data_IF_209631928413
#
_entry.id   IF_209631928413
#
_cell.length_a   1.000
_cell.length_b   1.000
_cell.length_c   1.000
_cell.angle_alpha   90.00
_cell.angle_beta   90.00
_cell.angle_gamma   90.00
#
_symmetry.space_group_name_H-M   'P 1'
#
loop_
_entity.id
_entity.type
_entity.pdbx_description
1 polymer ?
#
# COMPACT_ATOMS: atom_id res chain seq x y z
N UNK A 1 -34.19 2.52 -16.86
CA UNK A 1 -33.23 2.26 -15.92
C UNK A 1 -33.49 3.24 -14.28
N UNK A 2 -33.49 2.86 -13.24
CA UNK A 2 -33.74 3.30 -12.54
C UNK A 2 -32.66 3.85 -11.90
N UNK A 3 -33.35 5.54 -11.74
CA UNK A 3 -32.37 6.77 -11.60
C UNK A 3 -31.05 6.54 -10.24
N UNK A 4 -31.49 5.63 -9.30
CA UNK A 4 -30.54 4.93 -8.22
C UNK A 4 -29.12 4.31 -8.30
N UNK A 5 -29.43 3.42 -9.32
CA UNK A 5 -28.53 2.53 -10.11
C UNK A 5 -27.30 3.27 -10.46
N UNK A 6 -27.71 4.58 -11.62
CA UNK A 6 -26.84 5.47 -12.08
C UNK A 6 -26.11 6.31 -10.80
N UNK A 7 -27.11 6.88 -9.63
CA UNK A 7 -26.12 7.51 -8.52
C UNK A 7 -25.51 6.71 -7.63
N UNK A 8 -25.68 5.48 -7.72
CA UNK A 8 -24.86 4.42 -7.09
C UNK A 8 -23.88 4.18 -7.48
N UNK A 9 -24.32 3.84 -9.07
CA UNK A 9 -22.77 3.86 -9.98
C UNK A 9 -21.67 5.14 -10.08
N UNK A 10 -22.28 6.15 -10.15
CA UNK A 10 -21.20 7.47 -9.88
C UNK A 10 -20.42 7.70 -8.26
N UNK A 11 -21.62 7.43 -6.89
CA UNK A 11 -20.57 7.22 -5.96
C UNK A 11 -19.81 6.39 -5.47
N UNK A 12 -19.22 5.22 -5.98
CA UNK A 12 -18.76 4.48 -5.61
C UNK A 12 -17.39 4.24 -6.25
N UNK A 13 -16.99 4.91 -7.46
CA UNK A 13 -15.75 5.32 -7.73
C UNK A 13 -15.33 6.77 -6.82
N UNK A 14 -15.98 7.94 -6.60
CA UNK A 14 -15.79 9.16 -5.51
C UNK A 14 -15.29 7.99 -4.26
N UNK A 15 -16.22 7.25 -3.64
CA UNK A 15 -16.06 6.90 -1.69
C UNK A 15 -14.68 5.90 -2.38
N UNK A 16 -14.03 5.26 -3.41
CA UNK A 16 -12.98 3.98 -3.76
C UNK A 16 -11.71 5.38 -3.64
N UNK A 17 -11.88 6.60 -4.27
CA UNK A 17 -10.73 7.57 -4.62
C UNK A 17 -10.86 8.00 -3.09
N UNK A 18 -11.76 8.54 -2.59
CA UNK A 18 -11.27 9.22 -1.22
C UNK A 18 -11.04 8.62 -0.35
N UNK A 19 -11.26 6.98 -0.17
CA UNK A 19 -10.77 5.83 0.58
C UNK A 19 -9.01 5.63 0.48
N UNK A 20 -8.85 5.63 -1.04
CA UNK A 20 -7.20 5.79 -1.11
C UNK A 20 -6.77 6.94 -1.21
N UNK A 21 -7.10 8.25 -1.19
CA UNK A 21 -6.35 9.20 -0.94
C UNK A 21 -6.25 9.30 0.81
N UNK A 22 -7.29 9.31 1.32
CA UNK A 22 -7.07 9.11 2.48
C UNK A 22 -6.22 8.22 3.71
N UNK A 23 -5.96 6.50 2.60
CA UNK A 23 -5.10 5.86 2.88
C UNK A 23 -3.79 6.64 2.91
N UNK A 24 -3.42 6.95 1.54
CA UNK A 24 -2.24 7.05 0.88
C UNK A 24 -1.44 8.26 1.88
N UNK A 25 -2.51 9.35 2.26
CA UNK A 25 -1.74 10.60 3.56
C UNK A 25 -1.69 10.04 4.63
N UNK A 26 -2.74 8.80 4.93
CA UNK A 26 -2.36 8.44 6.28
C UNK A 26 -0.67 7.51 6.91
N UNK A 27 -0.53 6.63 5.63
CA UNK A 27 0.84 5.84 5.31
C UNK A 27 1.75 7.03 5.18
N UNK A 28 2.05 8.33 4.21
CA UNK A 28 2.69 8.95 4.66
C UNK A 28 3.23 10.01 5.82
N UNK A 29 2.25 10.03 6.45
CA UNK A 29 2.03 10.43 7.83
C UNK A 29 3.24 9.33 8.33
N UNK A 30 2.80 8.31 8.68
CA UNK A 30 2.71 7.33 9.42
C UNK A 30 4.18 7.45 9.23
N UNK A 31 4.57 7.44 7.79
CA UNK A 31 6.10 6.97 7.29
C UNK A 31 7.17 8.36 7.80
N UNK A 32 6.03 9.74 8.45
CA UNK A 32 7.36 10.56 8.64
C UNK A 32 8.02 10.26 10.46
N UNK A 33 7.31 9.25 10.93
CA UNK A 33 7.09 9.21 12.57
C UNK A 33 8.48 7.75 12.08
N UNK A 34 8.80 7.22 11.31
CA UNK A 34 9.57 5.73 10.83
C UNK A 34 10.70 6.33 10.84
N UNK A 35 11.64 5.16 10.74
CA UNK A 35 13.10 5.55 9.93
C UNK A 35 13.51 4.17 9.00
N UNK A 36 14.67 4.44 8.47
CA UNK A 36 15.21 3.35 7.66
C UNK A 36 13.86 2.54 7.03
N UNK A 37 14.53 1.50 6.62
CA UNK A 37 13.81 0.46 6.03
C UNK A 37 11.96 0.75 6.07
N UNK A 38 11.71 1.06 7.49
CA UNK A 38 10.29 0.88 8.05
C UNK A 38 9.45 2.02 6.50
N UNK A 39 10.22 2.95 6.65
CA UNK A 39 9.52 4.39 6.45
C UNK A 39 9.54 4.28 4.74
N UNK A 40 10.71 3.57 4.10
CA UNK A 40 10.92 3.09 2.79
C UNK A 40 9.54 2.46 2.47
N UNK A 41 9.58 1.09 3.25
CA UNK A 41 7.89 -0.14 2.61
C UNK A 41 7.00 0.76 2.87
N UNK A 42 6.37 1.86 3.80
CA UNK A 42 5.36 2.45 4.20
C UNK A 42 4.72 3.32 2.86
N UNK A 43 5.62 4.41 2.60
CA UNK A 43 6.05 5.10 1.19
C UNK A 43 5.72 4.19 0.50
N UNK A 44 6.43 2.93 -0.21
CA UNK A 44 5.77 2.46 -1.35
C UNK A 44 4.89 2.14 -0.99
N UNK A 45 3.94 1.52 -0.02
CA UNK A 45 2.92 0.82 -0.34
C UNK A 45 1.62 2.15 -0.58
N UNK A 46 2.15 3.56 -0.21
CA UNK A 46 1.86 4.69 -0.10
C UNK A 46 1.74 5.30 -1.93
N UNK A 47 2.83 4.85 -2.46
CA UNK A 47 3.32 5.32 -3.81
C UNK A 47 2.02 4.34 -4.66
N UNK A 48 2.00 2.87 -4.32
CA UNK A 48 1.13 1.71 -5.11
C UNK A 48 0.02 2.46 -5.30
N UNK A 49 -1.03 2.34 -3.45
CA UNK A 49 -2.09 2.68 -3.97
C UNK A 49 -2.56 4.24 -4.17
N UNK A 50 -1.33 5.08 -4.68
CA UNK A 50 -1.91 6.24 -5.25
C UNK A 50 -2.09 5.94 -6.72
N UNK A 51 -0.86 5.32 -7.10
CA UNK A 51 -1.15 5.14 -8.70
C UNK A 51 -2.41 3.61 -8.93
N UNK A 52 -2.67 3.33 -8.66
CA UNK A 52 -3.04 1.94 -8.67
C UNK A 52 -4.67 1.73 -7.70
N UNK A 53 -5.02 2.35 -6.86
CA UNK A 53 -6.24 2.69 -6.17
C UNK A 53 -5.74 1.33 -4.93
N UNK A 54 -6.74 0.89 -4.90
CA UNK A 54 -7.21 -0.44 -4.24
C UNK A 54 -6.54 -1.88 -4.40
N UNK A 55 -6.21 -2.10 -5.80
CA UNK A 55 -5.46 -2.84 -6.18
C UNK A 55 -4.03 -2.76 -5.68
N UNK A 56 -3.28 -1.15 -5.72
CA UNK A 56 -1.94 -1.33 -4.91
C UNK A 56 -1.27 -1.35 -4.19
N UNK A 57 -1.95 -2.02 -3.33
CA UNK A 57 -1.64 -2.97 -1.75
C UNK A 57 -1.34 -4.67 -2.09
N UNK A 58 -2.05 -5.26 -3.25
CA UNK A 58 -1.16 -6.07 -3.83
C UNK A 58 -0.01 -5.97 -4.61
N UNK A 59 -0.41 -5.11 -5.57
CA UNK A 59 1.33 -4.64 -6.35
C UNK A 59 2.15 -4.36 -5.21
N UNK A 60 2.13 -3.28 -3.91
CA UNK A 60 2.98 -3.24 -2.94
C UNK A 60 3.27 -4.53 -2.45
N UNK A 61 2.89 -5.31 -2.20
CA UNK A 61 3.30 -6.30 -1.64
C UNK A 61 3.98 -7.26 -2.37
N UNK A 62 3.88 -7.98 -3.67
CA UNK A 62 4.33 -8.18 -4.73
C UNK A 62 5.82 -7.82 -4.69
N UNK A 63 5.99 -6.32 -5.03
CA UNK A 63 7.08 -5.84 -5.41
C UNK A 63 8.00 -5.97 -4.24
N UNK A 64 7.32 -5.80 -2.65
CA UNK A 64 8.25 -5.74 -1.43
C UNK A 64 8.58 -7.29 -1.40
N UNK A 65 7.53 -8.60 -1.70
CA UNK A 65 8.36 -9.94 -1.62
C UNK A 65 9.05 -10.11 -2.61
N UNK A 66 9.18 -9.75 -3.75
CA UNK A 66 10.23 -9.59 -5.17
C UNK A 66 11.29 -9.14 -4.51
N UNK A 67 11.83 -8.06 -4.18
CA UNK A 67 12.71 -7.67 -3.03
C UNK A 67 13.75 -8.40 -1.98
N UNK A 68 12.82 -8.92 -1.14
CA UNK A 68 13.20 -9.98 0.05
C UNK A 68 13.43 -11.21 -0.54
N UNK A 69 13.13 -12.17 -1.94
CA UNK A 69 14.19 -13.26 -2.32
C UNK A 69 14.90 -12.72 -3.36
N UNK A 70 15.33 -11.96 -3.37
CA UNK A 70 16.85 -10.79 -4.03
C UNK A 70 16.15 -10.92 -5.64
N UNK A 71 15.07 -10.76 -6.10
CA UNK A 71 14.38 -10.74 -7.34
C UNK A 71 14.60 -8.91 -7.77
N UNK A 72 14.17 -8.36 -8.77
CA UNK A 72 13.98 -7.55 -9.30
C UNK A 72 12.80 -6.90 -9.38
N UNK A 73 12.31 -6.25 -8.41
CA UNK A 73 11.06 -5.87 -8.67
C UNK A 73 10.16 -5.09 -9.08
N UNK A 74 9.36 -4.86 -9.78
CA UNK A 74 8.67 -4.27 -11.39
C UNK A 74 7.79 -2.50 -10.13
N UNK A 75 8.92 -1.83 -10.19
CA UNK A 75 8.38 -0.30 -8.74
C UNK A 75 8.13 0.40 -10.24
N UNK A 76 8.32 0.48 -11.15
CA UNK A 76 8.00 1.43 -12.93
C UNK A 76 7.21 2.57 -11.95
N UNK A 77 5.77 2.46 -11.06
CA UNK A 77 5.45 2.96 -10.29
C UNK A 77 5.43 3.76 -9.57
N UNK A 78 6.69 3.24 -8.73
CA UNK A 78 6.74 4.13 -7.45
C UNK A 78 8.18 5.42 -7.88
N UNK A 79 8.25 6.17 -6.39
CA UNK A 79 8.84 7.19 -6.81
C UNK A 79 10.24 6.67 -7.66
N UNK A 80 11.16 7.19 -8.13
CA UNK A 80 12.58 6.89 -8.59
C UNK A 80 13.40 7.13 -7.05
N UNK A 81 13.23 7.87 -6.24
CA UNK A 81 14.24 8.02 -5.32
C UNK A 81 13.89 6.93 -4.54
N UNK A 82 12.59 6.93 -4.62
CA UNK A 82 12.22 6.08 -2.84
C UNK A 82 12.21 4.72 -3.40
N UNK A 83 12.52 4.48 -4.71
CA UNK A 83 13.17 2.77 -5.04
C UNK A 83 14.52 3.01 -4.70
N UNK A 84 15.26 3.76 -5.56
CA UNK A 84 16.90 3.71 -5.09
C UNK A 84 17.18 3.43 -3.26
N UNK A 85 16.45 4.54 -2.69
CA UNK A 85 16.86 4.14 -0.96
C UNK A 85 16.28 3.22 -0.36
N UNK A 86 15.44 2.52 -1.06
CA UNK A 86 14.84 1.24 -0.31
C UNK A 86 16.26 -0.17 -0.94
N UNK A 87 16.39 0.07 -1.88
CA UNK A 87 17.39 -1.21 -3.01
C UNK A 87 18.85 -0.46 -2.20
N UNK A 88 19.74 0.37 -1.54
CA UNK A 88 20.41 1.06 -1.02
C UNK A 88 19.87 0.08 0.36
N UNK A 89 19.20 -0.28 0.50
CA UNK A 89 18.45 -0.68 2.13
C UNK A 89 18.65 -1.72 2.24
N UNK A 90 18.38 -2.10 1.34
CA UNK A 90 18.28 -3.91 0.53
C UNK A 90 19.84 -4.32 0.53
N UNK A 91 20.63 -3.96 -0.08
CA UNK A 91 21.80 -4.11 -0.63
C UNK A 91 22.76 -4.31 0.80
N UNK A 92 22.40 -3.11 1.54
CA UNK A 92 23.47 -2.93 2.64
C UNK A 92 22.67 -3.69 3.91
N UNK A 93 21.55 -4.33 3.96
CA UNK A 93 20.93 -5.06 4.63
C UNK A 93 21.08 -6.72 5.03
N UNK A 94 21.45 -6.97 6.44
CA UNK A 94 21.68 -8.46 6.84
C UNK A 94 20.89 -9.23 6.71
N UNK A 95 20.72 -10.43 7.02
CA UNK A 95 19.32 -11.82 5.93
C UNK A 95 18.68 -11.24 7.44
N UNK A 96 19.02 -11.30 8.83
CA UNK A 96 18.17 -11.04 9.90
C UNK A 96 17.07 -9.46 9.95
N UNK A 97 17.38 -8.62 8.92
CA UNK A 97 16.86 -7.40 8.88
C UNK A 97 15.99 -7.80 7.54
N UNK A 98 16.43 -8.18 6.65
CA UNK A 98 15.46 -8.62 5.62
C UNK A 98 14.57 -9.53 6.13
N UNK A 99 14.45 -10.55 6.78
CA UNK A 99 13.54 -10.96 7.09
C UNK A 99 12.57 -10.23 8.52
N UNK A 100 12.98 -9.44 9.21
CA UNK A 100 12.23 -8.27 9.77
C UNK A 100 11.36 -7.47 8.82
N UNK A 101 12.18 -6.85 7.85
CA UNK A 101 11.38 -6.21 6.25
C UNK A 101 10.44 -6.23 6.35
N UNK A 102 10.22 -7.87 5.60
CA UNK A 102 9.77 -8.86 5.41
C UNK A 102 8.66 -8.90 6.08
N UNK A 103 8.46 -9.60 7.34
CA UNK A 103 7.25 -9.97 8.13
C UNK A 103 6.49 -8.21 8.22
N UNK A 104 7.17 -7.17 8.50
CA UNK A 104 6.67 -6.07 8.54
C UNK A 104 6.08 -5.76 7.23
N UNK A 105 6.28 -5.74 6.28
CA UNK A 105 5.99 -4.95 4.94
C UNK A 105 4.77 -6.15 4.59
N UNK A 106 4.41 -7.11 5.39
CA UNK A 106 2.90 -8.30 5.25
C UNK A 106 2.43 -7.66 6.39
N UNK A 107 2.82 -7.53 7.35
CA UNK A 107 1.73 -6.97 8.48
C UNK A 107 1.39 -5.65 8.22
N UNK A 108 1.86 -4.66 7.85
CA UNK A 108 1.47 -3.57 7.34
C UNK A 108 0.25 -4.07 6.32
N UNK A 109 0.57 -4.79 5.01
CA UNK A 109 -0.31 -4.66 4.03
C UNK A 109 -1.73 -5.55 4.46
N UNK A 110 -1.52 -6.21 5.35
CA UNK A 110 -2.44 -7.57 5.99
C UNK A 110 -3.91 -6.54 6.89
N UNK A 111 -2.53 -5.70 7.83
CA UNK A 111 -3.37 -4.68 8.44
C UNK A 111 -4.22 -3.73 7.55
N UNK A 112 -3.77 -3.21 6.74
CA UNK A 112 -4.69 -2.50 5.46
C UNK A 112 -5.73 -3.09 5.09
N UNK A 113 -5.53 -4.19 4.91
CA UNK A 113 -6.39 -5.73 4.01
C UNK A 113 -7.62 -5.61 4.89
N UNK A 114 -7.35 -6.04 6.18
CA UNK A 114 -8.11 -6.54 7.45
C UNK A 114 -9.46 -5.17 7.53
N UNK A 115 -8.71 -3.77 7.40
CA UNK A 115 -9.00 -2.34 7.93
C UNK A 115 -10.18 -2.27 6.56
N UNK A 116 -9.63 -2.08 5.53
CA UNK A 116 -10.66 -2.08 4.27
C UNK A 116 -11.52 -3.46 4.30
N UNK A 117 -11.40 -4.61 4.58
CA UNK A 117 -12.55 -5.28 4.49
C UNK A 117 -13.31 -5.19 5.77
N UNK A 118 -13.10 -4.65 7.11
CA UNK A 118 -13.72 -3.80 7.83
C UNK A 118 -15.17 -2.76 7.52
N UNK A 119 -13.98 -1.84 6.63
CA UNK A 119 -15.22 -0.35 6.14
C UNK A 119 -16.09 -1.24 5.23
N UNK A 120 -15.71 -1.90 3.98
CA UNK A 120 -16.56 -2.64 3.15
C UNK A 120 -17.77 -3.35 4.17
N UNK A 121 -17.18 -4.29 4.87
CA UNK A 121 -18.46 -4.83 6.11
C UNK A 121 -19.81 -3.75 6.66
N UNK A 122 -18.55 -2.60 7.25
CA UNK A 122 -19.55 -1.91 8.02
C UNK A 122 -20.58 -0.92 6.62
N UNK A 123 -20.11 -0.79 5.96
CA UNK A 123 -20.99 0.10 4.52
C UNK A 123 -21.54 -0.77 4.29
N UNK A 124 -21.86 -2.28 4.10
CA UNK A 124 -22.60 -3.04 3.64
C UNK A 124 -23.65 -3.42 4.80
N UNK A 125 -23.04 -3.20 5.79
CA UNK A 125 -24.06 -3.64 7.30
C UNK A 125 -25.32 -2.21 7.24
N UNK A 126 -24.72 -1.54 6.92
CA UNK A 126 -25.66 0.12 6.74
C UNK A 126 -26.61 0.17 5.65
N UNK A 127 -26.05 -0.74 4.31
CA UNK A 127 -27.51 -0.68 3.62
C UNK A 127 -28.51 -1.74 3.53
#
# INVERSE_FOLDING_TARGET
MNSWQEIVAQLFPVLGEAGCKQLTKLLDQTATDQQGWKKTVLLLVADAVEQHGPKGLDIALVAINDLFVGKSPVIDWANPRRVSDLVAFMQNAEADEKSAMHAFGVEVCATLGMILAGLLKGLLATL
#
